data_IF_677371163303
#
_entry.id   IF_677371163303
#
_cell.length_a   1.000
_cell.length_b   1.000
_cell.length_c   1.000
_cell.angle_alpha   90.00
_cell.angle_beta   90.00
_cell.angle_gamma   90.00
#
_symmetry.space_group_name_H-M   'P 1'
#
loop_
_entity.id
_entity.type
_entity.pdbx_description
1 polymer ?
#
# COMPACT_ATOMS: atom_id res chain seq x y z
N UNK A 1 7.60 -26.83 3.08
CA UNK A 1 8.35 -26.58 3.76
C UNK A 1 7.22 -25.87 4.87
N UNK A 2 8.16 -27.01 5.97
CA UNK A 2 7.32 -26.33 7.55
C UNK A 2 8.61 -25.98 8.69
N UNK A 3 7.85 -24.38 8.67
CA UNK A 3 8.88 -23.85 9.39
C UNK A 3 9.68 -24.52 10.65
N UNK A 4 10.78 -24.59 11.00
CA UNK A 4 11.58 -25.02 12.01
C UNK A 4 10.61 -24.63 13.53
N UNK A 5 9.92 -23.61 13.72
CA UNK A 5 9.29 -22.99 14.57
C UNK A 5 8.18 -22.31 14.30
N UNK A 6 6.88 -22.50 14.99
CA UNK A 6 5.54 -21.48 14.33
C UNK A 6 5.48 -20.20 14.62
N UNK A 7 6.71 -20.08 15.82
CA UNK A 7 6.90 -18.34 15.51
C UNK A 7 7.65 -17.43 14.85
N UNK A 8 8.50 -17.81 14.13
CA UNK A 8 9.46 -17.49 13.29
C UNK A 8 8.72 -15.90 12.59
N UNK A 9 7.70 -16.66 11.58
CA UNK A 9 7.11 -15.58 10.67
C UNK A 9 6.21 -14.57 11.32
N UNK A 10 7.20 -13.24 10.80
CA UNK A 10 6.49 -12.05 11.62
C UNK A 10 5.65 -11.33 10.39
N UNK A 11 4.90 -10.76 10.28
CA UNK A 11 4.30 -9.70 9.38
C UNK A 11 4.11 -8.04 9.86
N UNK A 12 3.95 -7.79 8.99
CA UNK A 12 3.21 -6.21 9.26
C UNK A 12 2.37 -5.70 8.38
N UNK A 13 1.11 -4.62 8.62
CA UNK A 13 -0.10 -4.16 7.33
C UNK A 13 0.37 -3.53 6.28
N UNK A 14 0.33 -3.78 5.36
CA UNK A 14 0.81 -3.02 3.92
C UNK A 14 0.56 -1.84 4.42
N UNK A 15 -0.40 -1.05 4.91
CA UNK A 15 -0.44 0.18 5.13
C UNK A 15 0.24 0.75 6.26
N UNK A 16 0.94 0.04 7.07
CA UNK A 16 2.49 0.66 7.63
C UNK A 16 3.43 0.41 7.27
N UNK A 17 3.56 0.02 5.76
CA UNK A 17 4.85 -0.04 5.17
C UNK A 17 4.65 1.12 4.11
N UNK A 18 3.63 1.44 4.17
CA UNK A 18 3.38 2.92 2.91
C UNK A 18 3.51 4.31 3.93
N UNK A 19 2.88 4.46 4.77
CA UNK A 19 2.73 5.11 6.07
C UNK A 19 4.24 6.27 5.68
N UNK A 20 3.35 7.52 6.02
CA UNK A 20 4.83 8.57 6.14
C UNK A 20 5.95 8.28 4.57
N UNK A 21 4.66 7.91 3.67
CA UNK A 21 5.43 8.11 2.11
C UNK A 21 6.60 7.13 2.18
N UNK A 22 6.24 5.41 2.83
CA UNK A 22 7.17 4.56 3.16
C UNK A 22 8.67 4.69 3.03
N UNK A 23 8.64 5.61 4.89
CA UNK A 23 9.60 6.05 5.66
C UNK A 23 10.63 4.45 5.45
N UNK A 24 10.09 3.72 6.07
CA UNK A 24 11.02 2.20 5.92
C UNK A 24 11.39 1.87 5.39
N UNK A 25 11.30 2.48 4.04
CA UNK A 25 11.75 1.92 2.72
C UNK A 25 12.85 2.84 1.73
N UNK A 26 12.97 4.23 2.64
CA UNK A 26 13.33 5.30 2.50
C UNK A 26 14.77 5.84 3.21
N UNK A 27 14.62 5.25 4.82
CA UNK A 27 15.99 5.58 5.12
C UNK A 27 16.13 3.94 5.88
N UNK A 28 17.43 3.81 5.59
CA UNK A 28 18.29 2.75 6.10
C UNK A 28 18.83 2.87 7.46
N UNK A 29 18.64 3.86 8.07
CA UNK A 29 18.86 4.14 9.74
C UNK A 29 16.96 3.99 10.10
N UNK A 30 17.11 3.28 11.32
CA UNK A 30 15.71 3.38 12.52
C UNK A 30 15.70 1.61 12.69
N UNK A 31 15.06 1.52 13.33
CA UNK A 31 14.36 0.08 14.21
C UNK A 31 13.08 0.13 13.80
N UNK A 32 12.60 -0.91 12.95
CA UNK A 32 11.10 -0.82 12.93
C UNK A 32 10.71 -1.85 13.26
N UNK A 33 11.05 -2.77 14.11
CA UNK A 33 10.54 -4.29 14.57
C UNK A 33 9.14 -4.49 15.25
N UNK A 34 8.88 -3.22 15.80
CA UNK A 34 7.82 -2.62 16.84
C UNK A 34 6.68 -2.94 15.70
N UNK A 35 6.57 -2.42 14.75
CA UNK A 35 5.45 -2.63 13.52
C UNK A 35 5.19 -4.03 13.30
N UNK A 36 6.00 -4.78 13.37
CA UNK A 36 6.00 -6.56 12.84
C UNK A 36 5.10 -6.60 14.07
N UNK A 37 4.41 -8.06 13.77
CA UNK A 37 3.68 -8.92 14.37
C UNK A 37 3.85 -10.13 14.34
N UNK A 38 3.43 -11.50 15.14
CA UNK A 38 3.90 -12.79 14.46
C UNK A 38 2.57 -12.92 13.91
N UNK A 39 2.89 -14.22 12.98
CA UNK A 39 1.72 -14.59 12.07
C UNK A 39 2.71 -15.27 10.96
N UNK A 40 1.31 -16.57 11.96
CA UNK A 40 1.55 -18.24 10.34
C UNK A 40 1.24 -17.65 8.60
N UNK A 41 0.62 -16.16 8.40
CA UNK A 41 0.09 -16.16 7.14
C UNK A 41 0.79 -15.25 6.79
N UNK A 42 1.22 -14.97 5.44
CA UNK A 42 1.82 -13.45 4.90
C UNK A 42 0.93 -13.93 3.57
N UNK A 43 0.37 -12.34 2.71
CA UNK A 43 0.07 -12.60 1.40
C UNK A 43 1.13 -12.41 0.57
N UNK A 44 2.14 -11.85 1.30
CA UNK A 44 3.27 -11.03 -0.17
C UNK A 44 4.13 -11.01 0.44
N UNK A 45 5.44 -11.01 0.05
CA UNK A 45 6.92 -10.57 0.68
C UNK A 45 7.47 -9.59 -0.04
N UNK A 46 7.99 -8.15 0.66
CA UNK A 46 8.74 -6.97 -0.11
C UNK A 46 10.21 -7.08 0.50
N UNK A 47 10.92 -7.36 -0.26
CA UNK A 47 12.69 -7.12 0.24
C UNK A 47 12.71 -6.20 -0.16
N UNK A 48 13.54 -5.76 0.78
CA UNK A 48 14.24 -4.03 0.74
C UNK A 48 15.02 -4.33 -0.58
N UNK A 49 16.25 -5.02 -0.97
CA UNK A 49 16.69 -4.81 -2.10
C UNK A 49 16.99 -5.06 -3.23
N UNK A 50 15.47 -4.37 -3.63
CA UNK A 50 14.81 -4.27 -4.73
C UNK A 50 16.08 -3.16 -5.04
N UNK A 51 16.14 -3.23 -6.93
CA UNK A 51 17.35 -2.73 -7.24
C UNK A 51 16.00 -0.94 -8.08
N UNK A 52 16.46 0.31 -8.22
CA UNK A 52 16.23 1.63 -8.32
C UNK A 52 15.90 2.17 -6.71
N UNK A 53 15.20 3.32 -7.01
CA UNK A 53 14.91 4.12 -6.15
C UNK A 53 14.03 4.20 -5.43
N UNK A 54 14.11 4.60 -4.13
CA UNK A 54 12.66 4.26 -2.95
C UNK A 54 11.22 5.03 -3.13
N UNK A 55 11.44 5.66 -3.99
CA UNK A 55 10.03 6.34 -4.43
C UNK A 55 9.58 5.57 -5.73
N UNK A 56 10.22 5.00 -6.19
CA UNK A 56 9.47 3.85 -7.47
C UNK A 56 9.02 2.58 -6.81
N UNK A 57 9.76 2.39 -5.86
CA UNK A 57 9.29 1.17 -4.98
C UNK A 57 7.84 1.25 -4.11
N UNK A 58 7.94 2.59 -3.75
CA UNK A 58 6.62 3.20 -3.13
C UNK A 58 5.26 3.41 -4.04
N UNK A 59 5.54 3.68 -4.87
CA UNK A 59 4.54 4.03 -6.01
C UNK A 59 4.12 2.59 -6.53
N UNK A 60 5.09 1.68 -6.78
CA UNK A 60 4.89 0.20 -7.63
C UNK A 60 4.08 -0.18 -5.84
N UNK A 61 4.38 -0.48 -4.99
CA UNK A 61 3.65 -0.85 -3.85
C UNK A 61 2.29 -0.42 -3.54
N UNK A 62 2.47 1.23 -3.55
CA UNK A 62 0.72 1.73 -3.90
C UNK A 62 -0.17 1.35 -5.14
N UNK A 63 0.16 0.69 -6.34
CA UNK A 63 -0.02 0.41 -7.33
C UNK A 63 -0.48 -0.64 -7.01
N UNK A 64 -0.04 -1.96 -6.30
CA UNK A 64 -0.04 -3.00 -6.53
C UNK A 64 -1.46 -3.01 -5.01
N UNK A 65 -1.21 -2.36 -3.94
CA UNK A 65 -1.93 -2.58 -3.31
C UNK A 65 -3.44 -2.07 -3.34
N UNK A 66 -3.60 -0.89 -3.65
CA UNK A 66 -4.78 0.53 -3.71
C UNK A 66 -4.85 -0.09 -5.27
N UNK A 67 -4.59 -0.14 -6.29
CA UNK A 67 -4.74 0.28 -7.93
C UNK A 67 -6.02 -0.40 -8.09
N UNK A 68 -6.73 -1.81 -7.69
CA UNK A 68 -7.61 -1.99 -8.33
C UNK A 68 -8.62 -1.19 -7.68
N UNK A 69 -8.53 -1.00 -6.37
CA UNK A 69 -9.57 -0.09 -5.65
C UNK A 69 -9.57 1.50 -5.87
N UNK A 70 -8.67 1.67 -6.08
CA UNK A 70 -8.48 3.33 -7.13
C UNK A 70 -9.25 3.26 -8.45
N UNK A 71 -8.73 1.82 -9.19
CA UNK A 71 -9.64 1.46 -11.00
C UNK A 71 -11.24 1.54 -10.74
N UNK A 72 -11.44 0.71 -9.97
CA UNK A 72 -13.12 0.73 -9.18
C UNK A 72 -14.19 2.12 -8.78
N UNK A 73 -13.29 2.87 -7.56
CA UNK A 73 -13.99 3.68 -7.06
C UNK A 73 -14.02 5.18 -8.07
N UNK A 74 -12.69 5.11 -8.89
CA UNK A 74 -12.86 6.38 -10.21
C UNK A 74 -14.19 6.07 -11.21
N UNK A 75 -13.82 4.57 -11.46
CA UNK A 75 -14.87 4.51 -12.51
C UNK A 75 -16.22 4.27 -12.14
N UNK A 76 -16.41 4.01 -10.61
CA UNK A 76 -18.00 4.75 -10.21
C UNK A 76 -18.06 5.95 -9.94
N UNK A 77 -17.01 6.74 -9.56
CA UNK A 77 -17.68 7.97 -9.39
C UNK A 77 -17.76 8.84 -10.72
N UNK A 78 -17.09 8.29 -11.91
CA UNK A 78 -17.43 9.03 -12.98
C UNK A 78 -18.83 8.93 -13.70
N UNK A 79 -19.12 7.46 -13.71
CA UNK A 79 -20.52 6.76 -14.22
C UNK A 79 -21.49 7.47 -13.09
N UNK A 80 -21.53 8.11 -11.88
CA UNK A 80 -22.34 8.54 -11.27
C UNK A 80 -22.22 10.20 -11.37
N UNK A 81 -21.52 10.71 -11.82
CA UNK A 81 -21.07 11.92 -12.05
C UNK A 81 -21.69 12.15 -13.42
N UNK A 82 -21.67 10.95 -14.61
CA UNK A 82 -22.66 11.22 -15.26
C UNK A 82 -24.16 10.79 -15.69
N UNK A 83 -24.11 9.87 -15.14
CA UNK A 83 -25.68 9.68 -14.43
C UNK A 83 -26.67 11.29 -14.17
N UNK A 84 -26.21 11.59 -12.98
CA UNK A 84 -26.32 12.80 -12.25
C UNK A 84 -26.59 13.74 -13.44
N UNK A 85 -25.84 14.03 -14.47
CA UNK A 85 -25.84 14.88 -15.85
C UNK A 85 -27.09 14.65 -16.32
N UNK A 86 -26.84 13.24 -16.72
CA UNK A 86 -28.23 12.92 -17.74
C UNK A 86 -29.44 13.23 -17.13
N UNK A 87 -29.79 13.11 -15.75
CA UNK A 87 -30.95 13.70 -14.87
C UNK A 87 -31.37 14.80 -15.12
N UNK A 88 -29.91 15.87 -15.42
CA UNK A 88 -30.24 17.48 -14.70
C UNK A 88 -30.13 17.68 -13.53
N UNK A 89 -29.37 17.13 -12.41
CA UNK A 89 -29.16 17.31 -11.22
C UNK A 89 -28.06 18.25 -11.32
N UNK A 90 -27.06 17.90 -12.06
CA UNK A 90 -25.68 18.41 -11.98
C UNK A 90 -26.03 19.80 -13.40
N UNK A 91 -25.00 21.26 -13.61
CA UNK A 91 -24.99 21.70 -14.70
C UNK A 91 -24.28 21.51 -15.44
N UNK A 92 -24.51 21.89 -17.23
CA UNK A 92 -23.83 21.69 -18.10
C UNK A 92 -22.28 21.90 -18.05
N UNK A 93 -21.65 20.29 -17.62
CA UNK A 93 -20.31 20.02 -17.43
C UNK A 93 -19.39 20.10 -18.91
N UNK A 94 -18.37 20.70 -19.18
CA UNK A 94 -17.57 20.12 -20.54
C UNK A 94 -16.98 18.52 -20.28
N UNK A 95 -16.78 18.05 -21.40
CA UNK A 95 -16.93 16.80 -21.33
C UNK A 95 -15.46 15.86 -20.50
N UNK A 96 -14.43 17.10 -20.48
CA UNK A 96 -13.70 16.80 -19.39
C UNK A 96 -13.78 16.67 -18.16
N UNK A 97 -14.59 17.58 -17.70
CA UNK A 97 -14.87 17.68 -15.90
C UNK A 97 -14.97 16.16 -15.47
N UNK A 98 -15.97 14.96 -16.38
CA UNK A 98 -15.98 13.66 -15.64
C UNK A 98 -14.24 13.31 -15.57
N UNK A 99 -13.69 13.78 -16.53
CA UNK A 99 -12.38 13.15 -16.71
C UNK A 99 -11.57 13.46 -15.09
N UNK A 100 -11.61 14.20 -14.70
CA UNK A 100 -10.83 15.72 -13.81
C UNK A 100 -11.16 14.85 -12.07
N UNK A 101 -12.65 14.63 -12.48
CA UNK A 101 -13.00 14.09 -10.78
C UNK A 101 -12.68 12.59 -11.23
N UNK A 102 -12.34 11.65 -11.92
CA UNK A 102 -12.46 10.30 -11.92
C UNK A 102 -10.46 10.57 -11.27
N UNK A 103 -10.01 11.17 -12.20
CA UNK A 103 -8.48 11.52 -12.41
C UNK A 103 -8.07 11.27 -10.57
N UNK A 104 -9.08 12.73 -9.96
CA UNK A 104 -9.24 13.37 -8.49
C UNK A 104 -9.64 12.22 -7.49
N UNK A 105 -10.38 11.25 -8.04
CA UNK A 105 -10.88 10.25 -6.94
C UNK A 105 -10.03 8.97 -7.43
N UNK A 106 -9.12 8.96 -8.28
CA UNK A 106 -8.40 7.81 -8.88
C UNK A 106 -7.07 7.98 -7.63
N UNK A 107 -6.14 9.14 -7.59
CA UNK A 107 -5.48 9.58 -6.83
C UNK A 107 -5.52 9.51 -5.50
N UNK A 108 -6.58 9.78 -4.98
CA UNK A 108 -7.23 10.04 -3.66
C UNK A 108 -6.78 8.61 -2.87
N UNK A 109 -7.58 7.56 -3.95
CA UNK A 109 -8.08 6.46 -2.92
C UNK A 109 -6.62 5.63 -3.29
N UNK A 110 -5.44 6.14 -4.57
CA UNK A 110 -4.02 5.33 -4.39
C UNK A 110 -3.83 5.81 -3.42
N UNK A 111 -3.32 7.00 -2.60
CA UNK A 111 -3.09 7.62 -1.91
C UNK A 111 -3.26 7.19 -0.54
N UNK A 112 -4.42 7.23 -0.67
CA UNK A 112 -5.36 7.31 0.97
C UNK A 112 -5.90 5.79 1.38
N UNK A 113 -6.10 4.91 0.46
CA UNK A 113 -6.64 3.80 0.54
C UNK A 113 -6.10 2.95 1.70
N UNK A 114 -6.38 2.54 2.70
CA UNK A 114 -5.93 1.46 3.67
C UNK A 114 -5.94 0.49 3.94
N UNK A 115 -5.56 -0.83 2.81
CA UNK A 115 -5.75 -1.78 2.96
C UNK A 115 -4.52 -2.38 3.86
N UNK A 116 -5.34 -3.65 5.00
CA UNK A 116 -5.19 -3.92 5.59
C UNK A 116 -4.44 -5.57 5.88
N UNK A 117 -4.05 -6.21 4.83
CA UNK A 117 -3.86 -7.36 4.45
C UNK A 117 -2.05 -7.63 5.50
N UNK A 118 -1.44 -8.17 6.14
CA UNK A 118 -0.11 -8.70 6.38
C UNK A 118 0.93 -9.12 5.18
N UNK A 119 1.88 -8.28 4.96
CA UNK A 119 2.90 -8.95 4.08
C UNK A 119 4.56 -8.39 5.43
N UNK A 120 4.80 -9.54 4.51
CA UNK A 120 6.65 -9.51 5.36
C UNK A 120 7.26 -8.56 4.39
N UNK A 121 8.28 -7.73 5.42
CA UNK A 121 9.49 -6.89 4.63
C UNK A 121 10.40 -6.78 5.55
N UNK A 122 11.32 -7.47 4.80
CA UNK A 122 13.24 -7.53 5.40
C UNK A 122 12.97 -6.27 6.25
N UNK A 123 13.00 -5.48 6.56
CA UNK A 123 13.23 -4.11 6.74
C UNK A 123 12.94 -4.24 8.61
N UNK A 124 11.41 -4.19 8.13
CA UNK A 124 10.51 -4.00 9.33
C UNK A 124 10.54 -5.35 10.19
N UNK A 125 10.82 -6.45 9.55
CA UNK A 125 10.50 -8.07 10.35
C UNK A 125 11.33 -8.23 10.62
N UNK A 126 12.78 -8.26 10.47
CA UNK A 126 13.93 -8.44 11.05
C UNK A 126 14.58 -7.36 11.57
N UNK A 127 14.90 -7.96 12.67
CA UNK A 127 15.46 -6.59 14.02
C UNK A 127 17.30 -6.70 13.10
N UNK A 128 16.86 -5.00 12.99
CA UNK A 128 18.45 -4.85 12.28
C UNK A 128 19.82 -4.47 13.66
N UNK A 129 19.36 -4.06 14.66
CA UNK A 129 20.56 -3.80 15.84
C UNK A 129 20.24 -5.04 16.93
N UNK A 130 19.67 -6.09 17.10
CA UNK A 130 20.21 -7.11 17.99
C UNK A 130 19.83 -8.26 16.74
N UNK A 131 21.39 -8.73 17.30
CA UNK A 131 21.90 -9.93 16.29
C UNK A 131 21.17 -11.30 17.71
N UNK A 132 20.91 -11.52 18.34
CA UNK A 132 19.70 -12.57 19.01
C UNK A 132 18.57 -12.63 18.44
N UNK A 133 17.87 -11.06 18.18
CA UNK A 133 16.39 -11.19 17.40
C UNK A 133 16.66 -11.45 15.99
N UNK A 134 18.01 -11.65 15.71
CA UNK A 134 17.98 -11.57 14.25
C UNK A 134 18.04 -13.80 13.77
N UNK A 135 18.50 -14.24 14.82
CA UNK A 135 18.57 -15.33 14.53
C UNK A 135 17.73 -16.26 15.38
N UNK A 136 16.38 -16.05 15.86
CA UNK A 136 15.40 -16.24 16.40
C UNK A 136 14.45 -16.49 15.44
#
# INVERSE_FOLDING_TARGET
MLPTRDEILRATPAGEVLKCLGRPLRQDEGEYYHKSRPSTRISSFYSHSWHGPAWAKILTLMLLNNGSAAVLLSSASVLLVGLLYGLGALPPFSLGWGCVVGAFVYYLVLAFWHRRHLVFVDRICISQSDEQLKGE
#
